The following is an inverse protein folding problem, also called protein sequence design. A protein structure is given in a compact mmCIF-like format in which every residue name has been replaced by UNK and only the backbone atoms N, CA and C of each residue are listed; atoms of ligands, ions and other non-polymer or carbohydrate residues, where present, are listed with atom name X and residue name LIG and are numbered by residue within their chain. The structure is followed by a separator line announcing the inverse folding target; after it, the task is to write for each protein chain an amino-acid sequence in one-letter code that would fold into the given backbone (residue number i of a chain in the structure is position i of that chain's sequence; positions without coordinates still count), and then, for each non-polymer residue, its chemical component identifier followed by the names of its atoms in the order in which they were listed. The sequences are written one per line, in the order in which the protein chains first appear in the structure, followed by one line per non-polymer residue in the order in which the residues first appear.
data_IF_197621022219
#
_entry.id   IF_197621022219
#
_cell.length_a   1.000
_cell.length_b   1.000
_cell.length_c   1.000
_cell.angle_alpha   90.00
_cell.angle_beta   90.00
_cell.angle_gamma   90.00
#
_symmetry.space_group_name_H-M   'P 1'
#
loop_
_entity.id
_entity.type
_entity.pdbx_description
1 polymer ?
#
# COMPACT_ATOMS: atom_id res chain seq x y z
N UNK A 1 40.08 0.05 39.71
CA UNK A 1 38.71 -0.99 39.00
C UNK A 1 39.14 -1.92 40.10
N UNK A 2 38.62 -2.45 40.99
CA UNK A 2 38.42 -3.47 42.41
C UNK A 2 37.87 -4.23 41.67
N UNK A 3 38.37 -5.71 41.52
CA UNK A 3 37.98 -6.53 40.76
C UNK A 3 37.14 -7.34 41.41
N UNK A 4 35.90 -7.24 41.93
CA UNK A 4 35.08 -7.96 42.98
C UNK A 4 34.56 -9.09 42.24
N UNK A 5 34.43 -10.33 42.24
CA UNK A 5 33.41 -11.64 42.15
C UNK A 5 32.01 -10.89 42.02
N UNK A 6 31.28 -11.22 41.02
CA UNK A 6 30.06 -10.86 40.77
C UNK A 6 28.80 -10.92 42.68
N UNK A 7 29.62 -11.90 43.27
CA UNK A 7 28.56 -11.93 44.45
C UNK A 7 28.82 -11.11 45.29
N UNK A 8 30.46 -10.47 45.72
CA UNK A 8 30.51 -9.01 46.48
C UNK A 8 29.92 -7.81 45.60
N UNK A 9 29.84 -7.36 44.34
CA UNK A 9 28.77 -6.61 43.87
C UNK A 9 27.62 -6.57 44.46
N UNK A 10 26.95 -7.68 44.15
CA UNK A 10 25.54 -8.09 44.66
C UNK A 10 25.49 -7.34 45.72
N UNK A 11 26.19 -7.71 47.08
CA UNK A 11 26.20 -7.55 48.40
C UNK A 11 26.21 -6.05 48.30
N UNK A 12 26.94 -5.77 47.72
CA UNK A 12 27.37 -3.74 47.61
C UNK A 12 26.30 -3.61 47.07
N UNK A 13 25.98 -3.51 46.08
CA UNK A 13 24.53 -3.53 45.69
C UNK A 13 23.20 -3.29 46.26
N UNK A 14 23.04 -4.41 46.85
CA UNK A 14 21.67 -4.13 47.72
C UNK A 14 22.08 -3.91 48.86
N UNK A 15 23.33 -3.13 49.60
CA UNK A 15 23.57 -2.57 51.20
C UNK A 15 22.85 -1.25 51.43
N UNK A 16 22.08 -0.81 51.84
CA UNK A 16 21.53 0.37 52.28
C UNK A 16 22.47 1.19 52.89
N UNK A 17 23.61 0.84 53.29
CA UNK A 17 24.47 1.86 53.64
C UNK A 17 25.93 1.72 52.78
N UNK A 18 25.69 1.35 51.77
CA UNK A 18 26.92 1.57 49.98
C UNK A 18 26.86 3.34 49.64
N UNK A 19 27.93 3.37 49.28
CA UNK A 19 27.84 4.96 48.79
C UNK A 19 27.24 5.31 47.02
N UNK A 20 26.69 6.86 47.63
CA UNK A 20 26.62 6.86 46.39
C UNK A 20 27.49 6.53 45.24
N UNK A 21 28.47 6.97 45.39
CA UNK A 21 29.63 7.21 43.91
C UNK A 21 29.61 5.75 43.51
N UNK A 22 29.91 4.61 44.52
CA UNK A 22 29.95 3.21 44.38
C UNK A 22 28.79 2.55 43.38
N UNK A 23 27.17 2.96 44.16
CA UNK A 23 25.87 3.13 43.37
C UNK A 23 25.91 2.78 41.71
N UNK A 24 26.53 4.18 41.68
CA UNK A 24 26.72 4.97 40.18
C UNK A 24 27.91 4.60 39.22
N UNK A 25 28.88 3.57 39.89
CA UNK A 25 29.70 2.72 39.25
C UNK A 25 29.12 1.23 38.85
N UNK A 26 28.11 0.77 40.07
CA UNK A 26 27.39 -0.39 39.39
C UNK A 26 26.61 -0.53 38.66
N UNK A 27 25.80 1.07 38.51
CA UNK A 27 24.51 1.02 37.51
C UNK A 27 24.73 1.07 36.24
N UNK A 28 26.00 0.95 35.65
CA UNK A 28 27.12 0.46 34.37
C UNK A 28 27.44 -1.13 34.52
N UNK A 29 27.42 -1.90 35.21
CA UNK A 29 27.70 -3.19 35.38
C UNK A 29 26.78 -3.85 34.31
N UNK A 30 27.64 -4.66 34.20
CA UNK A 30 27.31 -5.91 32.62
C UNK A 30 25.93 -6.48 33.36
N UNK A 31 26.12 -7.29 34.80
CA UNK A 31 24.99 -7.91 35.15
C UNK A 31 23.80 -7.15 35.58
N UNK A 32 22.75 -7.62 34.86
CA UNK A 32 21.39 -6.89 35.21
C UNK A 32 20.90 -7.39 36.46
N UNK A 33 21.33 -8.24 37.13
CA UNK A 33 20.76 -8.59 38.62
C UNK A 33 21.26 -7.21 39.53
N UNK A 34 22.66 -6.69 39.44
CA UNK A 34 23.46 -5.92 40.01
C UNK A 34 22.90 -4.19 39.82
N UNK A 35 22.33 -4.29 38.31
CA UNK A 35 21.67 -3.03 38.07
C UNK A 35 20.64 -2.93 38.88
N UNK A 36 19.67 -4.14 38.92
CA UNK A 36 18.00 -4.12 39.44
C UNK A 36 18.28 -3.54 40.78
N UNK A 37 19.61 -4.23 42.05
CA UNK A 37 19.28 -4.52 43.19
C UNK A 37 19.93 -2.79 43.45
N UNK A 38 20.57 -2.07 42.37
CA UNK A 38 21.10 -0.87 42.59
C UNK A 38 19.78 0.27 42.23
N UNK A 39 18.69 -0.09 41.52
CA UNK A 39 17.93 0.55 41.22
C UNK A 39 16.87 0.57 42.78
N UNK A 40 16.73 -0.79 43.33
CA UNK A 40 16.02 -0.68 44.39
C UNK A 40 16.93 -0.11 45.83
N UNK A 41 18.11 0.14 45.96
CA UNK A 41 18.61 0.87 46.77
C UNK A 41 18.23 2.04 47.28
N UNK A 42 18.37 2.48 48.47
CA UNK A 42 17.61 3.63 49.30
C UNK A 42 19.05 5.04 48.87
N UNK A 43 20.24 4.49 48.93
CA UNK A 43 21.12 5.46 48.63
C UNK A 43 21.43 5.51 47.29
N UNK A 44 20.72 5.22 46.11
CA UNK A 44 21.23 5.26 44.86
C UNK A 44 20.33 6.87 44.38
N UNK A 45 21.30 7.87 43.77
CA UNK A 45 21.04 9.01 43.67
C UNK A 45 19.67 9.12 42.23
N UNK A 46 19.07 10.28 42.19
CA UNK A 46 17.84 10.52 41.28
C UNK A 46 18.12 10.35 39.94
N UNK A 47 19.56 10.78 40.11
CA UNK A 47 19.59 11.06 38.08
C UNK A 47 20.35 9.43 37.58
N UNK A 48 20.67 8.48 38.44
CA UNK A 48 21.44 7.30 38.47
C UNK A 48 19.63 6.42 38.03
N UNK A 49 18.66 6.57 39.41
CA UNK A 49 17.26 5.87 39.26
C UNK A 49 16.44 6.48 38.28
N UNK A 50 17.17 7.91 37.26
CA UNK A 50 16.17 8.51 35.90
C UNK A 50 16.69 7.36 35.26
N UNK A 51 17.98 7.05 34.81
CA UNK A 51 18.96 6.39 33.91
C UNK A 51 17.85 4.97 33.99
N UNK A 52 17.90 4.44 35.26
CA UNK A 52 17.32 2.56 35.35
C UNK A 52 15.71 2.97 35.19
N UNK A 53 15.08 3.40 35.42
CA UNK A 53 13.73 3.65 35.22
C UNK A 53 12.95 3.54 34.19
N UNK A 54 13.57 3.25 32.92
CA UNK A 54 13.22 2.65 31.92
C UNK A 54 13.07 0.92 31.86
N UNK A 55 14.51 0.73 32.85
CA UNK A 55 14.64 -0.70 32.51
C UNK A 55 14.19 -1.47 34.16
N UNK A 56 14.00 -0.90 35.19
CA UNK A 56 13.71 -1.45 36.74
C UNK A 56 12.23 -0.52 36.84
N UNK A 57 11.29 -0.10 36.30
CA UNK A 57 10.45 0.80 36.79
C UNK A 57 9.80 -0.18 38.35
N UNK A 58 9.62 -1.19 38.10
CA UNK A 58 9.15 -1.78 39.44
C UNK A 58 9.94 -1.46 40.91
N UNK A 59 11.29 -1.40 40.56
CA UNK A 59 11.95 -1.59 41.91
C UNK A 59 12.96 -0.22 41.93
N UNK A 60 12.32 0.66 40.85
CA UNK A 60 12.11 1.75 41.25
C UNK A 60 11.15 2.70 42.18
N UNK A 61 9.56 1.71 41.83
CA UNK A 61 8.60 2.32 42.83
C UNK A 61 8.42 1.86 44.42
N UNK A 62 9.74 0.52 44.15
CA UNK A 62 9.46 -0.49 45.19
C UNK A 62 10.85 0.70 46.29
N UNK A 63 11.33 1.79 45.69
CA UNK A 63 12.50 2.05 46.27
C UNK A 63 12.17 3.95 46.99
N UNK A 64 12.70 3.56 48.52
CA UNK A 64 12.05 4.33 49.36
C UNK A 64 12.12 5.94 48.99
N UNK A 65 13.38 6.03 48.14
CA UNK A 65 13.51 7.71 47.84
C UNK A 65 12.09 7.98 47.01
N UNK A 66 11.53 6.98 46.52
CA UNK A 66 10.30 7.22 45.18
C UNK A 66 8.93 7.96 45.98
N UNK A 67 8.53 7.48 46.93
CA UNK A 67 7.22 8.49 47.65
C UNK A 67 7.83 9.56 48.24
N UNK A 68 9.02 10.19 48.75
CA UNK A 68 9.92 11.31 48.69
C UNK A 68 9.85 12.06 47.75
N UNK A 69 9.47 11.37 46.59
CA UNK A 69 9.95 12.28 44.66
C UNK A 69 8.04 12.73 44.77
N UNK A 70 7.59 11.94 44.86
CA UNK A 70 6.55 11.50 44.76
C UNK A 70 5.57 12.61 45.59
N UNK A 71 5.87 12.98 46.88
CA UNK A 71 5.96 13.66 47.33
C UNK A 71 5.99 15.39 47.10
N UNK A 72 7.31 15.45 46.76
CA UNK A 72 8.22 16.75 46.55
C UNK A 72 7.69 17.04 45.08
N UNK A 73 7.41 16.12 43.84
CA UNK A 73 6.84 16.97 42.93
C UNK A 73 6.35 15.98 42.09
N UNK A 74 5.05 15.71 42.13
CA UNK A 74 4.18 14.63 41.70
C UNK A 74 3.91 14.64 40.33
N UNK A 75 3.76 16.02 39.68
CA UNK A 75 3.82 16.89 38.36
C UNK A 75 5.18 15.80 37.78
N UNK A 76 6.06 15.87 38.24
CA UNK A 76 8.02 14.78 37.31
C UNK A 76 7.44 14.27 36.66
N UNK A 77 7.67 14.56 35.56
CA UNK A 77 7.68 13.88 34.25
C UNK A 77 7.96 12.47 34.40
N UNK A 78 9.84 12.21 35.33
CA UNK A 78 10.17 10.95 35.66
C UNK A 78 9.52 10.10 36.81
N UNK A 79 8.44 11.05 37.60
CA UNK A 79 7.35 9.93 38.73
C UNK A 79 6.77 9.52 37.73
N UNK A 80 5.91 10.01 36.88
CA UNK A 80 4.96 9.85 36.29
C UNK A 80 5.11 8.66 34.89
N UNK A 81 5.73 8.85 34.34
CA UNK A 81 6.46 7.58 33.64
C UNK A 81 6.79 6.38 34.49
N UNK A 82 7.84 6.36 35.55
CA UNK A 82 7.84 5.59 36.45
C UNK A 82 6.54 4.83 36.77
N UNK A 83 5.58 5.55 37.38
CA UNK A 83 4.28 5.02 37.74
C UNK A 83 3.49 4.27 36.38
N UNK A 84 3.37 4.98 35.26
CA UNK A 84 2.78 4.29 33.63
C UNK A 84 3.39 2.88 33.45
N UNK A 85 4.94 2.86 33.96
CA UNK A 85 5.52 1.57 33.29
C UNK A 85 4.99 0.82 34.47
N UNK A 86 5.41 0.94 35.44
CA UNK A 86 5.84 0.02 36.72
C UNK A 86 4.25 -1.09 36.20
N UNK A 87 4.71 -2.42 36.86
CA UNK A 87 3.19 -3.65 36.82
C UNK A 87 2.96 -3.32 37.98
N UNK A 88 2.99 -2.49 39.17
CA UNK A 88 2.90 -2.30 40.96
C UNK A 88 2.10 -1.58 40.85
N UNK A 89 1.63 -0.40 39.76
CA UNK A 89 1.01 0.91 39.75
C UNK A 89 -0.57 0.10 39.82
N UNK A 90 -1.32 0.81 40.92
CA UNK A 90 -2.92 0.65 40.76
C UNK A 90 -3.77 0.83 39.62
N UNK A 91 -4.49 0.16 39.20
CA UNK A 91 -4.89 0.61 37.85
C UNK A 91 -5.68 2.07 38.43
N UNK A 92 -5.66 2.65 38.96
CA UNK A 92 -6.94 4.18 39.44
C UNK A 92 -6.21 5.06 39.16
N UNK A 93 -4.48 4.78 39.43
CA UNK A 93 -3.77 5.55 38.87
C UNK A 93 -3.46 5.96 37.56
N UNK A 94 -3.54 4.64 36.91
CA UNK A 94 -3.05 4.76 35.71
C UNK A 94 -4.47 5.12 34.67
N UNK A 95 -5.35 5.02 35.50
CA UNK A 95 -6.53 5.77 35.15
C UNK A 95 -6.93 7.62 34.63
N UNK A 96 -6.06 8.03 36.19
CA UNK A 96 -6.11 8.97 36.17
C UNK A 96 -4.66 9.94 35.66
N UNK A 97 -3.75 8.91 35.52
CA UNK A 97 -2.83 9.68 34.34
C UNK A 97 -2.77 9.87 33.25
N UNK A 98 -4.13 8.43 32.21
CA UNK A 98 -4.82 8.62 31.22
C UNK A 98 -5.46 9.90 31.06
N UNK A 99 -6.03 10.50 32.11
CA UNK A 99 -7.41 11.37 31.77
C UNK A 99 -6.33 12.98 32.15
N UNK A 100 -5.37 13.11 32.23
CA UNK A 100 -4.63 14.26 32.86
C UNK A 100 -3.57 14.28 31.79
N UNK A 101 -2.71 13.24 31.34
CA UNK A 101 -1.79 13.24 30.24
C UNK A 101 -2.00 13.45 28.41
N UNK A 102 -3.10 13.82 28.27
CA UNK A 102 -3.44 14.25 27.32
C UNK A 102 -2.75 14.51 25.67
N UNK A 103 -2.10 15.15 26.10
CA UNK A 103 -0.75 15.48 25.10
C UNK A 103 0.60 14.81 25.56
N UNK A 104 0.97 14.11 25.94
CA UNK A 104 2.18 13.48 26.39
C UNK A 104 2.23 11.85 26.00
N UNK A 105 2.65 11.93 24.59
CA UNK A 105 2.66 10.60 23.93
C UNK A 105 3.40 9.09 24.48
N UNK A 106 4.30 9.53 25.18
CA UNK A 106 5.60 8.75 26.34
C UNK A 106 4.69 8.21 27.12
N UNK A 107 3.90 9.55 27.91
CA UNK A 107 2.97 8.70 28.75
C UNK A 107 1.97 7.72 29.10
N UNK A 108 1.46 8.41 28.16
CA UNK A 108 0.13 7.61 27.12
C UNK A 108 0.31 6.27 26.85
N UNK A 109 1.77 5.87 25.98
CA UNK A 109 2.19 4.69 25.57
C UNK A 109 2.68 3.95 26.68
N UNK A 110 2.93 4.68 27.43
CA UNK A 110 3.52 3.98 28.88
C UNK A 110 1.96 3.28 29.56
N UNK A 111 1.24 4.29 29.87
CA UNK A 111 -0.02 3.09 30.10
C UNK A 111 -0.69 2.44 29.16
N UNK A 112 -0.76 2.87 28.01
CA UNK A 112 -0.75 2.01 26.92
C UNK A 112 -0.45 0.39 26.99
N UNK A 113 0.67 0.74 27.57
CA UNK A 113 1.89 -0.56 27.28
C UNK A 113 1.43 -1.54 28.71
N UNK A 114 1.11 -1.10 29.77
CA UNK A 114 1.15 -1.86 31.17
C UNK A 114 -0.26 -2.44 31.37
N UNK A 115 -0.07 -3.82 31.46
CA UNK A 115 -0.86 -5.21 32.05
C UNK A 115 -2.16 -4.86 32.79
N UNK A 116 -1.76 -3.92 33.86
CA UNK A 116 -2.70 -3.03 34.76
C UNK A 116 -3.95 -2.30 34.42
N UNK A 117 -3.74 -1.98 32.93
CA UNK A 117 -4.33 -0.70 32.96
C UNK A 117 -5.76 -1.02 32.69
N UNK A 118 -6.35 -0.43 33.53
CA UNK A 118 -8.17 -0.51 33.16
C UNK A 118 -8.62 -0.75 31.46
N UNK A 119 -9.81 -2.03 30.97
CA UNK A 119 -10.34 -1.66 30.18
C UNK A 119 -10.72 -0.49 29.39
N UNK A 120 -11.09 -0.14 30.35
CA UNK A 120 -12.74 1.43 29.93
C UNK A 120 -11.14 2.54 30.00
N UNK A 121 -10.47 2.59 30.19
CA UNK A 121 -9.20 3.54 30.14
C UNK A 121 -8.86 3.54 28.96
N UNK A 122 -7.91 1.94 28.76
CA UNK A 122 -7.60 1.97 26.92
C UNK A 122 -8.89 2.53 25.89
N UNK A 123 -10.25 1.63 26.15
CA UNK A 123 -11.61 2.57 25.67
C UNK A 123 -11.78 3.68 25.35
N UNK A 124 -11.53 4.70 26.40
CA UNK A 124 -10.79 5.66 26.79
C UNK A 124 -9.99 6.82 25.63
N UNK A 125 -8.96 5.72 25.99
CA UNK A 125 -7.95 6.88 25.68
C UNK A 125 -7.73 6.64 23.74
N UNK A 126 -8.33 5.09 23.37
CA UNK A 126 -8.89 5.18 22.16
C UNK A 126 -9.96 6.40 21.32
N UNK A 127 -10.91 6.41 22.27
CA UNK A 127 -11.75 7.53 22.19
C UNK A 127 -11.18 8.93 22.03
N UNK A 128 -10.47 9.26 22.80
CA UNK A 128 -10.03 10.92 23.33
C UNK A 128 -9.05 11.18 22.38
N UNK A 129 -8.08 10.26 22.17
CA UNK A 129 -7.06 10.65 21.47
C UNK A 129 -7.26 10.34 19.65
N UNK A 130 -7.98 9.95 18.97
CA UNK A 130 -8.52 9.71 17.56
C UNK A 130 -9.61 10.97 17.20
N UNK A 131 -9.35 12.01 17.80
CA UNK A 131 -9.59 13.36 17.63
C UNK A 131 -8.78 14.25 16.67
N UNK A 132 -8.64 13.64 15.35
CA UNK A 132 -8.10 14.63 14.18
C UNK A 132 -7.58 15.90 14.01
N UNK A 133 -7.14 16.33 15.50
CA UNK A 133 -7.43 18.11 15.16
C UNK A 133 -6.19 18.38 14.63
N UNK A 134 -4.79 17.67 14.49
CA UNK A 134 -3.69 18.22 14.34
C UNK A 134 -2.87 17.55 12.81
N UNK A 135 -3.84 16.65 11.98
CA UNK A 135 -3.32 16.03 10.93
C UNK A 135 -1.95 15.09 11.25
N UNK A 136 -1.39 14.64 12.86
CA UNK A 136 -1.00 13.38 13.50
C UNK A 136 -1.84 12.57 13.86
N UNK A 137 -2.03 11.39 13.26
CA UNK A 137 -2.85 10.21 13.99
C UNK A 137 -1.57 9.69 15.12
N UNK A 138 -1.77 9.28 16.23
CA UNK A 138 -1.15 8.79 16.92
C UNK A 138 -0.94 7.66 16.93
N UNK A 139 -0.42 6.96 15.90
CA UNK A 139 0.24 5.70 15.24
C UNK A 139 1.11 4.76 16.71
N UNK A 140 1.85 5.33 17.13
CA UNK A 140 2.71 4.62 17.99
C UNK A 140 1.49 4.45 19.31
N UNK A 141 0.62 5.72 20.13
CA UNK A 141 0.17 5.06 20.77
C UNK A 141 -1.20 4.51 20.31
N UNK A 142 -1.98 4.05 19.33
CA UNK A 142 -2.68 3.27 18.88
C UNK A 142 -2.15 1.82 18.47
N UNK A 143 -1.34 1.67 18.26
CA UNK A 143 -0.27 0.08 18.09
C UNK A 143 -0.12 -0.15 20.02
N UNK A 144 0.44 0.47 20.40
CA UNK A 144 0.65 0.51 22.08
C UNK A 144 -1.00 -0.40 22.65
N UNK A 145 -2.15 0.65 22.57
CA UNK A 145 -3.39 0.21 23.02
C UNK A 145 -3.68 -1.29 22.57
N UNK A 146 -3.30 -1.46 21.03
CA UNK A 146 -4.14 -2.74 20.41
C UNK A 146 -3.14 -3.61 20.77
N UNK A 147 -1.64 -3.55 20.81
CA UNK A 147 -1.16 -4.52 21.69
C UNK A 147 -1.08 -5.02 22.75
N UNK A 148 -1.85 -4.08 23.53
CA UNK A 148 -1.88 -4.66 25.00
C UNK A 148 -2.75 -6.16 25.40
N UNK A 149 -2.13 -7.11 26.34
CA UNK A 149 -2.55 -8.22 26.46
C UNK A 149 -3.94 -8.20 26.79
N UNK A 150 -4.20 -7.32 28.34
CA UNK A 150 -5.52 -7.14 28.57
C UNK A 150 -6.53 -6.77 27.82
N UNK A 151 -6.32 -6.02 26.25
CA UNK A 151 -7.38 -6.32 25.42
C UNK A 151 -7.86 -7.11 24.97
N UNK A 152 -9.70 -7.24 25.12
CA UNK A 152 -10.41 -8.29 24.49
C UNK A 152 -10.75 -8.40 23.06
N UNK A 153 -10.63 -9.38 22.19
CA UNK A 153 -10.57 -9.87 21.53
C UNK A 153 -11.77 -9.15 20.71
N UNK A 154 -12.81 -9.38 21.14
CA UNK A 154 -14.18 -8.93 20.81
C UNK A 154 -14.14 -7.27 21.04
N UNK A 155 -13.73 -6.82 21.58
CA UNK A 155 -13.86 -5.31 21.35
C UNK A 155 -12.84 -4.82 20.23
N UNK A 156 -11.23 -5.55 20.11
CA UNK A 156 -10.85 -5.53 18.68
C UNK A 156 -12.04 -5.68 17.43
N UNK A 157 -12.29 -6.83 17.41
CA UNK A 157 -13.19 -6.87 16.41
C UNK A 157 -14.12 -5.39 16.08
N UNK A 158 -15.02 -5.24 17.61
CA UNK A 158 -15.89 -3.89 17.11
C UNK A 158 -15.10 -2.82 16.74
N UNK A 159 -14.01 -2.74 17.27
CA UNK A 159 -12.88 -1.23 16.82
C UNK A 159 -12.77 -1.79 15.27
N UNK A 160 -12.74 -2.93 14.68
CA UNK A 160 -11.97 -2.82 13.54
C UNK A 160 -13.22 -2.44 12.54
N UNK A 161 -14.56 -2.82 13.06
CA UNK A 161 -15.76 -3.06 12.15
C UNK A 161 -15.90 -1.54 12.39
N UNK A 162 -15.51 -1.02 13.21
CA UNK A 162 -15.81 1.17 13.39
C UNK A 162 -14.33 1.61 12.62
N UNK A 163 -13.77 1.31 12.33
CA UNK A 163 -12.64 1.59 11.47
C UNK A 163 -12.46 1.55 10.17
N UNK A 164 -13.63 0.89 9.40
CA UNK A 164 -13.48 0.99 7.98
C UNK A 164 -13.48 2.91 7.54
N UNK A 165 -12.32 3.06 6.78
CA UNK A 165 -12.24 4.87 6.37
C UNK A 165 -11.21 5.10 7.08
N UNK A 166 -10.14 4.20 8.04
CA UNK A 166 -8.91 4.45 8.57
C UNK A 166 -7.89 3.48 8.17
N UNK A 167 -6.99 3.81 7.25
CA UNK A 167 -5.90 3.39 6.50
C UNK A 167 -5.07 2.82 7.72
N UNK A 168 -4.44 4.17 8.41
CA UNK A 168 -3.67 4.33 9.67
C UNK A 168 -3.93 3.26 10.23
N UNK A 169 -5.58 3.24 11.51
CA UNK A 169 -5.85 1.82 12.37
C UNK A 169 -5.70 0.88 11.81
N UNK A 170 -6.52 0.61 10.43
CA UNK A 170 -5.97 -0.75 9.77
C UNK A 170 -4.68 -0.94 9.78
N UNK A 171 -3.97 -0.59 8.73
CA UNK A 171 -2.51 -0.56 9.17
C UNK A 171 -1.77 -1.29 10.62
N UNK A 172 -2.29 -0.43 11.67
CA UNK A 172 -2.25 -1.11 12.96
C UNK A 172 -2.73 -2.11 13.69
N UNK A 173 -3.76 -2.61 12.79
CA UNK A 173 -4.23 -3.75 13.55
C UNK A 173 -3.99 -4.94 12.21
N UNK A 174 -3.26 -5.23 11.28
CA UNK A 174 -2.44 -5.57 10.72
C UNK A 174 -0.80 -6.03 11.38
N UNK A 175 -0.49 -5.01 12.18
CA UNK A 175 0.69 -5.63 12.96
C UNK A 175 0.25 -6.61 14.19
N UNK A 176 -0.76 -6.86 14.80
CA UNK A 176 -1.55 -7.46 15.70
C UNK A 176 -0.51 -9.45 15.54
N UNK A 177 -0.21 -9.14 16.97
CA UNK A 177 0.51 -11.04 16.99
C UNK A 177 -0.43 -11.78 16.98
N UNK A 178 -1.74 -11.59 17.50
CA UNK A 178 -2.85 -12.26 18.36
C UNK A 178 -4.32 -12.19 17.25
N UNK A 179 -3.90 -12.38 16.19
CA UNK A 179 -5.58 -11.56 15.21
C UNK A 179 -6.29 -13.30 15.20
N UNK A 180 -7.76 -13.20 15.36
CA UNK A 180 -8.37 -13.80 15.09
C UNK A 180 -8.81 -14.08 13.24
N UNK A 181 -9.15 -15.21 12.62
CA UNK A 181 -9.60 -15.44 11.96
C UNK A 181 -10.49 -14.42 10.93
N UNK A 182 -11.60 -14.14 11.57
CA UNK A 182 -12.81 -13.10 10.96
C UNK A 182 -11.84 -11.51 10.91
N UNK A 183 -11.06 -11.26 11.97
CA UNK A 183 -10.01 -9.92 11.97
C UNK A 183 -8.93 -9.99 10.74
N UNK A 184 -8.77 -11.26 10.21
CA UNK A 184 -7.93 -11.49 9.04
C UNK A 184 -8.36 -11.10 8.13
N UNK A 185 -9.61 -11.54 7.75
CA UNK A 185 -10.74 -11.61 6.60
C UNK A 185 -11.11 -10.70 6.43
N UNK A 186 -11.69 -9.32 7.76
CA UNK A 186 -11.85 -8.17 7.00
C UNK A 186 -10.42 -7.29 6.67
N UNK A 187 -9.26 -7.82 7.56
CA UNK A 187 -8.03 -6.61 7.13
C UNK A 187 -7.60 -7.13 5.43
N UNK A 188 -7.83 -7.85 4.98
CA UNK A 188 -8.03 -8.57 3.76
C UNK A 188 -8.78 -7.64 2.87
N UNK A 189 -9.98 -7.79 2.92
CA UNK A 189 -11.04 -6.82 2.29
C UNK A 189 -10.85 -5.83 2.30
N UNK A 190 -10.40 -4.67 3.25
CA UNK A 190 -10.28 -3.77 3.09
C UNK A 190 -8.56 -2.88 2.72
N UNK A 191 -7.94 -4.38 1.90
CA UNK A 191 -6.69 -3.61 1.42
C UNK A 191 -6.14 -3.76 2.37
N UNK A 192 -5.72 -3.13 3.84
CA UNK A 192 -5.00 -3.12 4.93
C UNK A 192 -3.97 -5.07 4.98
N UNK A 193 -3.40 -5.19 4.45
CA UNK A 193 -2.28 -6.28 4.28
C UNK A 193 -0.86 -5.56 4.35
N UNK A 194 -0.17 -6.15 5.52
CA UNK A 194 1.01 -5.64 5.93
C UNK A 194 1.87 -7.16 5.78
N UNK A 195 3.54 -6.46 5.39
CA UNK A 195 4.63 -7.96 5.68
C UNK A 195 4.26 -8.83 7.18
N UNK A 196 3.72 -8.18 8.14
CA UNK A 196 3.48 -8.97 9.26
C UNK A 196 2.06 -10.29 9.37
N UNK A 197 1.20 -9.33 8.65
CA UNK A 197 -0.15 -10.05 8.56
C UNK A 197 -0.02 -11.25 7.46
N UNK A 198 0.69 -11.35 6.70
CA UNK A 198 1.10 -12.61 5.94
C UNK A 198 1.90 -13.51 6.38
N UNK A 199 2.99 -13.14 7.32
CA UNK A 199 3.63 -14.15 8.21
C UNK A 199 2.73 -14.89 9.07
N UNK A 200 1.61 -14.05 9.58
CA UNK A 200 0.84 -14.99 10.79
C UNK A 200 0.67 -16.19 9.67
N UNK A 201 0.40 -17.04 11.05
CA UNK A 201 0.61 -18.54 11.11
C UNK A 201 -0.89 -19.44 10.04
N UNK A 202 -1.86 -18.50 10.76
CA UNK A 202 -2.97 -18.73 9.72
C UNK A 202 -2.99 -18.27 8.61
N UNK A 203 -2.25 -17.01 8.11
CA UNK A 203 -2.23 -17.25 6.99
C UNK A 203 -1.42 -17.98 5.79
N UNK A 204 -0.16 -17.98 6.10
CA UNK A 204 0.89 -18.84 5.51
C UNK A 204 0.59 -20.06 5.47
N UNK A 205 -0.71 -20.98 5.97
CA UNK A 205 -1.44 -22.47 5.57
C UNK A 205 -2.78 -21.97 4.94
N UNK A 206 -2.78 -20.83 4.56
CA UNK A 206 -4.57 -20.94 3.84
C UNK A 206 -3.90 -20.35 2.40
N UNK A 207 -4.35 -20.82 1.41
CA UNK A 207 -4.02 -20.32 -0.08
C UNK A 207 -5.19 -19.30 -0.22
N UNK A 208 -6.57 -19.30 0.18
CA UNK A 208 -7.33 -18.78 -0.35
C UNK A 208 -7.55 -17.38 0.16
N UNK A 209 -6.95 -17.17 1.60
CA UNK A 209 -6.62 -16.00 2.62
C UNK A 209 -5.24 -15.36 1.25
N UNK A 210 -4.39 -16.13 1.51
CA UNK A 210 -3.25 -15.53 0.51
C UNK A 210 -3.71 -14.67 -0.88
N UNK A 211 -4.28 -15.45 -1.30
CA UNK A 211 -4.98 -15.11 -3.15
C UNK A 211 -6.05 -13.91 -2.57
N UNK A 212 -7.14 -13.61 -1.83
CA UNK A 212 -7.41 -12.62 -1.22
C UNK A 212 -6.52 -11.26 -1.11
N UNK A 213 -5.51 -11.68 -0.05
CA UNK A 213 -4.40 -10.30 0.12
C UNK A 213 -3.57 -10.11 -0.89
N UNK A 214 -3.45 -11.25 -1.70
CA UNK A 214 -2.56 -10.12 -3.24
C UNK A 214 -3.56 -9.37 -3.86
N UNK A 215 -4.94 -9.62 -4.05
CA UNK A 215 -5.60 -9.04 -5.03
C UNK A 215 -6.39 -7.60 -3.99
N UNK A 216 -6.29 -7.12 -3.18
CA UNK A 216 -6.49 -6.47 -2.25
C UNK A 216 -5.54 -5.25 -1.96
N UNK A 217 -4.48 -6.03 -1.68
CA UNK A 217 -2.90 -5.65 -0.96
C UNK A 217 -1.86 -4.21 -2.49
N UNK A 218 -2.03 -3.28 -2.07
CA UNK A 218 -1.35 -2.16 -2.68
C UNK A 218 0.35 -2.49 -2.29
N UNK A 219 0.58 -3.15 -1.09
CA UNK A 219 1.95 -3.19 -0.40
C UNK A 219 2.68 -4.11 -0.92
N UNK A 220 4.34 -4.04 -1.98
CA UNK A 220 4.81 -4.30 -2.87
C UNK A 220 5.55 -4.86 -1.63
N UNK A 221 6.05 -4.53 -0.84
CA UNK A 221 6.49 -6.33 0.36
C UNK A 221 5.53 -6.80 0.72
N UNK A 222 4.34 -6.70 1.32
CA UNK A 222 3.55 -7.99 1.36
C UNK A 222 3.10 -8.64 0.36
N UNK A 223 3.07 -8.11 -0.77
CA UNK A 223 3.08 -8.91 -2.03
C UNK A 223 4.65 -9.92 -2.13
N UNK A 224 5.64 -9.47 -2.12
CA UNK A 224 6.78 -9.89 -2.25
C UNK A 224 6.81 -11.20 -1.69
N UNK A 225 6.16 -10.80 0.02
CA UNK A 225 6.56 -12.44 0.62
C UNK A 225 5.20 -13.64 0.09
N UNK A 226 4.10 -13.37 -0.19
CA UNK A 226 3.22 -13.98 -0.35
C UNK A 226 3.47 -14.56 -1.84
N UNK A 227 4.42 -13.83 -2.63
CA UNK A 227 5.11 -14.49 -3.85
C UNK A 227 6.25 -16.05 -3.35
N UNK A 228 6.76 -15.36 -2.28
CA UNK A 228 7.67 -16.27 -1.64
C UNK A 228 7.22 -17.57 -0.52
N UNK A 229 5.72 -17.75 -0.64
CA UNK A 229 5.25 -18.84 0.00
C UNK A 229 4.89 -19.87 -1.35
N UNK A 230 5.22 -21.87 -1.05
CA UNK A 230 5.43 -22.06 -1.44
C UNK A 230 3.58 -22.63 -1.75
N UNK A 231 2.38 -22.41 -0.89
CA UNK A 231 1.38 -22.62 -1.07
C UNK A 231 0.23 -21.72 -1.76
N UNK A 232 1.24 -20.84 -2.21
CA UNK A 232 -0.11 -20.21 -3.51
C UNK A 232 -0.58 -20.77 -4.31
N UNK A 233 -1.65 -19.95 -5.00
CA UNK A 233 -2.56 -20.21 -6.08
C UNK A 233 -2.03 -20.01 -7.08
N UNK A 234 -1.83 -20.96 -8.00
CA UNK A 234 -1.77 -20.48 -9.85
C UNK A 234 -1.82 -19.26 -10.10
N UNK A 235 -3.64 -19.18 -9.86
CA UNK A 235 -4.14 -18.12 -9.75
C UNK A 235 -3.85 -16.75 -9.65
N UNK A 236 -3.34 -16.79 -8.36
CA UNK A 236 -2.45 -15.82 -7.60
C UNK A 236 -1.02 -15.60 -7.98
N UNK A 237 -0.19 -16.00 -8.85
CA UNK A 237 0.81 -16.04 -9.62
C UNK A 237 0.43 -15.45 -10.77
N UNK A 238 -0.55 -15.51 -11.53
CA UNK A 238 -0.84 -15.47 -12.61
C UNK A 238 -1.63 -13.69 -12.42
N UNK A 239 -2.28 -13.16 -11.35
CA UNK A 239 -2.54 -11.90 -11.36
C UNK A 239 -1.18 -11.32 -10.85
N UNK A 240 -0.53 -11.63 -9.86
CA UNK A 240 1.06 -10.69 -9.39
C UNK A 240 1.57 -10.58 -10.91
N UNK A 241 1.53 -11.34 -11.83
CA UNK A 241 2.51 -11.56 -12.75
C UNK A 241 1.89 -10.21 -14.04
N UNK A 242 0.53 -10.05 -13.56
CA UNK A 242 0.17 -8.80 -14.40
C UNK A 242 0.69 -7.59 -13.40
N UNK A 243 1.15 -7.36 -12.30
CA UNK A 243 1.39 -6.42 -11.76
C UNK A 243 2.26 -5.54 -11.95
N UNK A 244 2.39 -3.82 -11.50
CA UNK A 244 3.09 -2.97 -12.57
C UNK A 244 4.42 -3.06 -11.81
N UNK A 245 4.84 -3.78 -11.10
CA UNK A 245 6.60 -3.89 -10.40
C UNK A 245 7.24 -4.62 -10.83
N UNK A 246 8.58 -4.28 -11.68
CA UNK A 246 9.60 -5.27 -11.97
C UNK A 246 10.31 -6.59 -11.13
N UNK A 247 10.08 -5.97 -9.77
CA UNK A 247 10.31 -6.64 -8.68
C UNK A 247 9.88 -7.86 -8.59
N UNK A 248 8.43 -7.53 -8.30
CA UNK A 248 7.32 -8.60 -8.31
C UNK A 248 7.61 -9.80 -9.47
N UNK A 249 7.58 -9.15 -10.78
CA UNK A 249 7.90 -9.94 -11.87
C UNK A 249 8.70 -11.02 -12.02
N UNK A 250 10.10 -10.30 -11.23
CA UNK A 250 11.46 -10.95 -11.60
C UNK A 250 10.93 -12.42 -10.47
N UNK A 251 10.35 -12.35 -8.99
CA UNK A 251 10.25 -13.44 -8.61
C UNK A 251 9.25 -14.21 -9.10
N UNK A 252 8.45 -13.20 -9.92
CA UNK A 252 7.53 -14.83 -10.27
C UNK A 252 8.40 -15.67 -11.68
N UNK A 253 9.13 -14.82 -12.40
CA UNK A 253 9.99 -15.67 -13.16
C UNK A 253 10.74 -16.50 -12.38
N UNK A 254 11.51 -16.44 -11.12
CA UNK A 254 12.56 -17.52 -10.81
C UNK A 254 11.64 -18.62 -9.83
N UNK A 255 10.37 -18.43 -9.65
CA UNK A 255 9.91 -19.88 -9.69
C UNK A 255 9.86 -21.09 -10.35
N UNK A 256 10.18 -22.32 -9.42
CA UNK A 256 9.72 -23.41 -10.13
C UNK A 256 8.33 -23.71 -10.43
N UNK A 257 7.65 -23.40 -10.11
CA UNK A 257 6.28 -24.05 -10.61
C UNK A 257 4.88 -22.88 -10.87
N UNK A 258 5.51 -21.95 -11.84
CA UNK A 258 4.73 -21.13 -12.19
C UNK A 258 4.07 -21.57 -13.98
N UNK A 259 3.00 -21.54 -13.63
CA UNK A 259 2.17 -21.06 -14.78
C UNK A 259 2.56 -20.76 -16.50
N UNK A 260 2.20 -21.46 -17.40
CA UNK A 260 2.92 -21.08 -18.51
C UNK A 260 2.17 -19.82 -18.87
N UNK A 261 0.82 -19.62 -18.82
CA UNK A 261 -0.31 -18.70 -18.30
C UNK A 261 0.58 -17.24 -18.15
N UNK A 262 1.07 -17.57 -16.49
CA UNK A 262 1.61 -16.44 -15.90
C UNK A 262 2.99 -15.77 -16.71
N UNK A 263 3.95 -16.52 -17.33
CA UNK A 263 5.28 -16.63 -17.70
C UNK A 263 4.28 -15.34 -19.43
N UNK A 264 3.83 -16.10 -19.84
CA UNK A 264 3.11 -15.36 -21.11
C UNK A 264 2.72 -14.14 -20.44
N UNK A 265 2.07 -13.55 -19.57
CA UNK A 265 1.60 -12.23 -18.93
C UNK A 265 2.26 -11.69 -18.37
N UNK A 266 3.92 -12.38 -18.06
CA UNK A 266 5.19 -11.07 -17.99
C UNK A 266 5.87 -10.97 -18.74
N UNK A 267 5.70 -11.51 -19.97
CA UNK A 267 5.90 -11.12 -21.70
C UNK A 267 5.77 -9.99 -22.28
N UNK A 268 4.15 -10.35 -21.88
CA UNK A 268 3.20 -9.23 -22.46
C UNK A 268 3.61 -7.57 -21.45
N UNK A 269 3.34 -7.71 -20.07
CA UNK A 269 3.86 -6.46 -19.51
C UNK A 269 5.28 -6.10 -20.03
N UNK A 270 6.27 -7.03 -19.98
CA UNK A 270 7.76 -6.18 -20.47
C UNK A 270 7.48 -5.44 -21.52
N UNK A 271 6.65 -6.21 -22.88
CA UNK A 271 6.90 -5.38 -23.73
C UNK A 271 7.21 -5.93 -24.54
N UNK A 272 7.81 -7.27 -24.78
CA UNK A 272 8.65 -8.15 -25.43
C UNK A 272 8.25 -9.05 -26.28
N UNK A 273 8.54 -9.20 -27.72
CA UNK A 273 8.55 -10.18 -28.11
C UNK A 273 8.32 -11.79 -28.09
N UNK A 274 6.89 -12.35 -28.24
CA UNK A 274 6.66 -13.71 -28.21
C UNK A 274 5.31 -14.13 -27.29
N UNK A 275 5.00 -13.13 -26.64
CA UNK A 275 3.22 -13.08 -26.21
C UNK A 275 2.27 -14.48 -27.24
N UNK A 276 2.12 -15.04 -26.59
CA UNK A 276 0.65 -15.94 -27.29
C UNK A 276 -0.15 -15.28 -27.92
N UNK A 277 -0.86 -15.33 -29.22
CA UNK A 277 -1.77 -14.88 -29.87
C UNK A 277 -3.26 -15.23 -28.61
N UNK A 278 -3.50 -16.11 -28.17
CA UNK A 278 -3.93 -16.93 -27.70
C UNK A 278 -4.77 -16.19 -26.27
N UNK A 279 -3.76 -15.43 -25.57
CA UNK A 279 -3.66 -14.57 -24.14
C UNK A 279 -4.08 -13.28 -24.99
N UNK A 280 -3.09 -12.74 -26.14
CA UNK A 280 -3.96 -11.62 -26.57
C UNK A 280 -5.33 -11.27 -26.52
N UNK A 281 -5.46 -12.42 -27.17
CA UNK A 281 -7.25 -12.41 -27.76
C UNK A 281 -7.87 -12.78 -26.70
N UNK A 282 -7.54 -13.23 -25.39
CA UNK A 282 -8.74 -13.28 -23.99
C UNK A 282 -8.40 -11.73 -23.70
N UNK A 283 -7.40 -11.27 -23.97
CA UNK A 283 -7.20 -9.92 -23.04
C UNK A 283 -7.92 -8.73 -23.39
N UNK A 284 -8.26 -8.65 -24.92
CA UNK A 284 -8.97 -8.00 -25.94
C UNK A 284 -10.81 -7.93 -25.71
N UNK A 285 -11.29 -9.26 -24.92
CA UNK A 285 -12.31 -9.88 -24.72
C UNK A 285 -12.57 -8.51 -23.19
N UNK A 286 -11.76 -8.36 -22.51
CA UNK A 286 -11.96 -7.45 -21.49
C UNK A 286 -11.50 -6.12 -21.68
N UNK A 287 -12.48 -5.25 -21.93
CA UNK A 287 -12.05 -3.51 -21.43
C UNK A 287 -11.41 -3.20 -20.73
N UNK A 288 -10.63 -3.48 -20.08
CA UNK A 288 -9.84 -2.88 -18.84
C UNK A 288 -8.21 -2.64 -19.56
N UNK A 289 -7.98 -4.49 -20.28
CA UNK A 289 -6.87 -4.53 -21.21
C UNK A 289 -6.63 -3.77 -22.25
N UNK A 290 -7.70 -3.39 -22.67
CA UNK A 290 -7.70 -2.98 -24.62
C UNK A 290 -6.70 -1.82 -24.61
N UNK A 291 -6.41 -0.97 -23.34
CA UNK A 291 -5.39 0.26 -23.36
C UNK A 291 -4.35 -0.33 -23.39
N UNK A 292 -4.20 -1.50 -22.79
CA UNK A 292 -2.38 -2.00 -22.72
C UNK A 292 -2.59 -2.82 -23.81
N UNK A 293 -3.39 -3.45 -24.53
CA UNK A 293 -3.26 -3.77 -26.15
C UNK A 293 -2.29 -2.93 -26.81
N UNK A 294 -2.91 -1.84 -26.94
CA UNK A 294 -2.68 -1.48 -28.22
C UNK A 294 -1.03 -0.02 -27.66
N UNK A 295 -1.70 -0.11 -26.19
CA UNK A 295 -0.05 0.36 -25.98
C UNK A 295 0.94 -0.38 -25.89
N UNK A 296 0.61 -2.21 -26.16
CA UNK A 296 1.52 -3.43 -27.12
C UNK A 296 1.80 -2.85 -27.92
N UNK A 297 3.60 -3.02 -28.90
CA UNK A 297 4.22 -2.75 -29.86
C UNK A 297 3.94 -3.99 -30.99
N UNK A 298 3.69 -5.27 -30.46
CA UNK A 298 3.78 -6.26 -30.98
C UNK A 298 2.19 -7.01 -31.26
N UNK A 299 1.58 -6.41 -30.31
CA UNK A 299 -0.45 -6.49 -31.28
C UNK A 299 -0.23 -6.99 -32.21
N UNK A 300 -1.29 -8.19 -32.63
CA UNK A 300 -1.15 -8.23 -33.95
C UNK A 300 -2.45 -7.81 -34.60
N UNK A 301 -2.45 -6.97 -35.86
CA UNK A 301 -3.78 -6.43 -36.63
C UNK A 301 -5.28 -7.42 -35.95
N UNK A 302 -5.55 -8.26 -36.31
CA UNK A 302 -6.69 -9.00 -35.99
C UNK A 302 -6.84 -8.99 -34.79
N UNK A 303 -6.62 -8.64 -33.78
CA UNK A 303 -6.25 -8.65 -32.00
C UNK A 303 -6.42 -6.83 -31.74
N UNK A 304 -6.04 -6.07 -32.94
CA UNK A 304 -6.45 -4.79 -32.85
C UNK A 304 -7.86 -4.50 -32.99
N UNK A 305 -8.43 -4.65 -34.42
CA UNK A 305 -9.62 -4.57 -34.70
C UNK A 305 -10.60 -5.22 -34.09
N UNK A 306 -10.17 -6.37 -32.94
CA UNK A 306 -10.91 -7.10 -32.27
C UNK A 306 -11.50 -5.75 -31.05
N UNK A 307 -10.31 -5.49 -30.59
CA UNK A 307 -10.27 -4.62 -29.53
C UNK A 307 -11.35 -3.27 -29.79
N UNK A 308 -11.74 -2.71 -30.87
CA UNK A 308 -11.99 -1.80 -31.76
C UNK A 308 -13.72 -2.35 -31.42
N UNK A 309 -13.89 -3.37 -31.95
CA UNK A 309 -15.70 -4.11 -32.09
C UNK A 309 -15.92 -4.50 -30.86
N UNK A 310 -15.25 -4.63 -29.66
CA UNK A 310 -15.28 -5.22 -28.46
C UNK A 310 -15.65 -4.20 -27.54
N UNK A 311 -15.52 -2.62 -28.02
CA UNK A 311 -15.24 -1.52 -27.01
C UNK A 311 -16.15 -1.55 -26.36
N UNK A 312 -16.03 -1.57 -25.19
CA UNK A 312 -17.03 -1.47 -23.75
C UNK A 312 -16.70 -0.29 -23.03
N UNK A 313 -17.21 1.04 -22.54
CA UNK A 313 -16.43 1.70 -21.90
C UNK A 313 -17.90 1.63 -20.58
N UNK A 314 -17.66 1.07 -19.33
CA UNK A 314 -18.37 1.17 -18.48
C UNK A 314 -18.33 2.78 -17.48
N UNK A 315 -19.10 3.61 -17.41
CA UNK A 315 -19.41 4.68 -16.50
C UNK A 315 -19.09 3.99 -15.05
N UNK A 316 -17.61 4.40 -14.42
CA UNK A 316 -17.73 3.91 -13.10
C UNK A 316 -18.12 5.45 -12.34
N UNK A 317 -19.55 5.62 -12.13
CA UNK A 317 -19.61 5.85 -10.46
C UNK A 317 -21.04 5.88 -10.14
N UNK A 318 -21.07 5.20 -9.18
CA UNK A 318 -22.62 5.07 -8.71
C UNK A 318 -23.34 6.55 -8.03
N UNK A 319 -24.69 6.01 -8.02
CA UNK A 319 -25.74 6.94 -7.80
C UNK A 319 -26.12 7.36 -9.78
N UNK A 320 -27.77 6.88 -10.25
CA UNK A 320 -28.65 8.04 -11.36
C UNK A 320 -28.67 6.89 -11.92
N UNK A 321 -30.09 6.07 -11.76
CA UNK A 321 -30.95 5.73 -12.93
C UNK A 321 -31.02 5.27 -14.16
N UNK A 322 -31.47 4.20 -14.13
CA UNK A 322 -32.16 3.66 -15.17
C UNK A 322 -32.32 4.03 -16.76
N UNK A 323 -31.38 4.95 -17.19
CA UNK A 323 -31.56 5.53 -18.64
C UNK A 323 -30.04 5.34 -18.81
N UNK A 324 -29.40 4.47 -19.73
CA UNK A 324 -28.89 4.85 -20.81
C UNK A 324 -28.13 3.44 -21.39
N UNK A 325 -28.64 2.65 -21.78
CA UNK A 325 -28.14 1.59 -22.68
C UNK A 325 -27.33 2.01 -23.82
N UNK A 326 -26.50 3.38 -24.12
CA UNK A 326 -25.69 3.72 -25.23
C UNK A 326 -24.14 3.20 -25.29
N UNK A 327 -23.67 2.76 -25.87
CA UNK A 327 -22.96 2.15 -26.26
C UNK A 327 -22.32 3.16 -26.69
N UNK A 328 -21.08 3.52 -26.23
CA UNK A 328 -20.15 4.62 -26.79
C UNK A 328 -18.98 4.08 -27.72
N UNK A 329 -19.12 3.70 -28.75
CA UNK A 329 -18.05 3.46 -29.77
C UNK A 329 -16.56 3.76 -29.54
N UNK A 330 -15.94 2.74 -29.82
CA UNK A 330 -14.16 3.04 -29.41
C UNK A 330 -13.61 4.17 -30.16
N UNK A 331 -14.38 4.66 -30.95
CA UNK A 331 -13.97 5.67 -32.42
C UNK A 331 -14.53 6.82 -31.30
N UNK A 332 -15.26 7.28 -30.35
CA UNK A 332 -15.51 8.51 -29.76
C UNK A 332 -14.48 9.11 -28.86
N UNK A 333 -13.42 8.14 -28.27
CA UNK A 333 -12.13 8.66 -27.35
C UNK A 333 -10.67 8.60 -28.17
N UNK A 334 -10.93 10.43 -28.26
CA UNK A 334 -9.90 10.38 -29.73
C UNK A 334 -8.68 10.07 -29.12
N UNK A 335 -8.05 9.64 -27.95
CA UNK A 335 -6.36 9.25 -27.41
C UNK A 335 -6.89 7.35 -27.77
N UNK A 336 -7.75 7.01 -27.84
CA UNK A 336 -7.43 5.83 -28.60
C UNK A 336 -7.17 5.83 -30.00
N UNK A 337 -7.91 6.81 -30.39
CA UNK A 337 -7.75 6.75 -32.24
C UNK A 337 -6.58 7.29 -32.37
N UNK A 338 -5.72 7.66 -31.90
CA UNK A 338 -4.60 8.48 -32.09
C UNK A 338 -3.44 7.54 -31.97
N UNK A 339 -3.54 7.01 -30.55
CA UNK A 339 -2.96 5.94 -30.19
C UNK A 339 -3.09 4.27 -31.53
N UNK A 340 -4.43 4.22 -31.88
CA UNK A 340 -4.22 2.65 -33.01
C UNK A 340 -3.39 3.60 -34.35
N UNK A 341 -3.73 4.81 -34.68
CA UNK A 341 -3.40 5.29 -35.91
C UNK A 341 -1.54 5.88 -35.86
N UNK A 342 -1.46 5.44 -34.91
CA UNK A 342 0.47 5.09 -34.74
C UNK A 342 0.88 4.00 -34.84
N UNK A 343 0.01 2.86 -34.30
CA UNK A 343 0.46 1.65 -33.66
C UNK A 343 0.74 1.08 -34.84
N UNK A 344 2.15 0.34 -34.78
CA UNK A 344 2.80 0.07 -35.93
C UNK A 344 2.24 -1.09 -36.98
N UNK A 345 1.53 -2.24 -36.30
CA UNK A 345 0.45 -3.33 -36.55
C UNK A 345 -0.92 -3.00 -37.12
N UNK A 346 -1.66 -1.81 -36.94
CA UNK A 346 -3.27 -1.54 -37.49
C UNK A 346 -3.34 -1.70 -38.99
N UNK A 347 -4.29 -2.53 -39.26
CA UNK A 347 -4.39 -3.50 -40.83
C UNK A 347 -4.76 -1.71 -41.74
N UNK A 348 -5.10 -2.22 -42.79
CA UNK A 348 -5.50 -1.48 -43.77
C UNK A 348 -6.43 -1.14 -43.35
N UNK A 349 -7.62 -2.10 -43.08
CA UNK A 349 -9.10 -1.36 -43.06
C UNK A 349 -9.22 -1.00 -41.99
N UNK A 350 -8.37 -0.89 -40.60
CA UNK A 350 -8.69 -0.51 -39.13
C UNK A 350 -8.26 1.35 -39.74
N UNK A 351 -7.25 1.52 -40.64
CA UNK A 351 -6.27 2.83 -41.10
C UNK A 351 -7.70 3.44 -41.43
N UNK A 352 -8.75 2.71 -42.53
CA UNK A 352 -9.85 3.09 -43.48
C UNK A 352 -10.54 3.91 -42.80
N UNK A 353 -10.94 3.01 -41.43
CA UNK A 353 -11.81 3.53 -40.40
C UNK A 353 -11.77 5.03 -39.81
N UNK A 354 -10.17 4.60 -39.02
CA UNK A 354 -9.58 6.01 -38.66
C UNK A 354 -9.29 6.96 -39.17
N UNK A 355 -9.20 7.04 -40.62
CA UNK A 355 -9.14 8.25 -41.85
C UNK A 355 -10.87 8.73 -41.96
N UNK A 356 -11.73 8.27 -41.91
CA UNK A 356 -13.26 8.47 -42.03
C UNK A 356 -13.64 9.46 -40.65
N UNK A 357 -13.52 8.67 -39.62
CA UNK A 357 -13.35 9.55 -38.16
C UNK A 357 -12.25 10.73 -38.14
N UNK A 358 -11.09 10.74 -38.14
CA UNK A 358 -10.51 12.10 -38.19
C UNK A 358 -10.83 12.80 -39.47
N UNK A 359 -11.51 12.38 -40.21
CA UNK A 359 -11.33 13.75 -40.93
C UNK A 359 -13.09 14.29 -40.67
N UNK A 360 -14.21 13.79 -40.09
CA UNK A 360 -14.73 14.21 -39.60
C UNK A 360 -14.70 15.43 -38.15
N UNK A 361 -13.77 14.47 -37.43
CA UNK A 361 -13.00 15.43 -36.10
C UNK A 361 -12.48 17.00 -36.67
N UNK A 362 -11.18 16.64 -38.09
CA UNK A 362 -10.90 17.78 -38.32
C UNK A 362 -11.63 19.12 -38.67
N UNK A 363 -12.47 18.76 -39.02
CA UNK A 363 -13.92 19.73 -39.56
C UNK A 363 -14.17 20.84 -38.46
N UNK A 364 -13.65 20.27 -37.44
CA UNK A 364 -14.22 21.21 -36.07
C UNK A 364 -12.71 22.05 -35.64
N UNK A 365 -11.81 21.92 -36.73
CA UNK A 365 -10.50 22.79 -36.75
C UNK A 365 -9.77 22.66 -35.45
N UNK A 366 -9.83 21.26 -34.70
CA UNK A 366 -8.38 21.22 -34.14
C UNK A 366 -7.18 20.97 -34.54
N UNK A 367 -6.33 21.19 -34.28
CA UNK A 367 -4.54 20.86 -35.08
C UNK A 367 -3.95 19.69 -34.99
N UNK A 368 -4.40 19.22 -34.05
CA UNK A 368 -4.35 17.63 -33.82
C UNK A 368 -4.42 16.47 -34.64
N UNK A 369 -6.08 16.69 -34.51
CA UNK A 369 -7.01 16.15 -35.75
C UNK A 369 -6.14 15.88 -37.13
N UNK A 370 -6.32 17.11 -37.33
CA UNK A 370 -5.51 17.29 -38.81
C UNK A 370 -3.89 16.79 -38.78
N UNK A 371 -3.09 16.37 -37.88
CA UNK A 371 -1.78 16.41 -38.21
C UNK A 371 -2.23 15.01 -38.02
N UNK A 372 -2.87 14.13 -36.88
CA UNK A 372 -2.90 12.90 -36.68
C UNK A 372 -3.62 12.32 -38.31
N UNK A 373 -4.63 13.11 -39.11
CA UNK A 373 -5.42 12.39 -40.09
C UNK A 373 -4.12 12.36 -41.53
N UNK A 374 -3.37 13.63 -41.35
CA UNK A 374 -2.04 13.34 -42.54
C UNK A 374 -1.42 12.24 -42.01
N UNK A 375 -0.69 11.64 -40.68
CA UNK A 375 -0.15 11.02 -40.25
C UNK A 375 -0.51 9.52 -41.19
N UNK A 376 -2.45 9.21 -40.95
CA UNK A 376 -2.72 7.81 -41.03
C UNK A 376 -2.97 8.37 -43.05
N UNK A 377 -3.24 9.49 -43.41
CA UNK A 377 -3.32 9.46 -44.79
C UNK A 377 -1.73 8.98 -45.44
N UNK A 378 -0.73 9.15 -45.27
CA UNK A 378 0.82 8.64 -45.31
C UNK A 378 1.03 7.03 -45.54
N UNK A 379 1.04 6.93 -43.98
CA UNK A 379 0.56 5.08 -44.20
C UNK A 379 -0.31 4.79 -44.93
N UNK A 380 -1.59 5.04 -45.15
CA UNK A 380 -2.70 4.62 -46.39
C UNK A 380 -1.62 4.35 -47.64
N UNK A 381 -1.32 5.38 -47.95
CA UNK A 381 -0.43 5.72 -49.13
C UNK A 381 0.24 5.08 -49.33
N UNK A 382 1.54 5.14 -48.29
CA UNK A 382 2.38 3.89 -48.20
C UNK A 382 2.02 2.33 -48.76
N UNK A 383 1.28 1.47 -47.71
CA UNK A 383 0.35 0.30 -47.87
C UNK A 383 -0.33 0.20 -49.19
N UNK A 384 -0.65 1.28 -50.03
CA UNK A 384 -0.74 1.15 -51.46
C UNK A 384 0.29 0.91 -52.37
N UNK A 385 1.31 1.91 -52.29
CA UNK A 385 2.46 1.61 -53.14
C UNK A 385 2.98 0.51 -53.21
N UNK A 386 3.41 -0.18 -51.30
CA UNK A 386 3.73 -1.75 -51.95
C UNK A 386 3.31 -2.91 -52.27
N UNK A 387 1.61 -2.56 -52.15
CA UNK A 387 0.93 -3.61 -52.76
C UNK A 387 0.90 -3.57 -54.67
N UNK A 388 0.69 -2.47 -54.97
CA UNK A 388 0.95 -2.23 -56.24
C UNK A 388 2.66 -2.58 -56.55
N UNK A 389 3.75 -2.23 -55.90
CA UNK A 389 4.94 -3.14 -56.15
C UNK A 389 4.98 -4.69 -56.40
N UNK A 390 4.08 -5.40 -55.33
CA UNK A 390 3.96 -6.59 -55.49
C UNK A 390 3.30 -7.18 -56.30
N UNK A 391 2.35 -6.77 -57.15
CA UNK A 391 1.31 -6.84 -58.15
C UNK A 391 1.72 -6.19 -59.53
N UNK A 392 2.14 -6.88 -60.58
CA UNK A 392 2.44 -6.78 -61.55
C UNK A 392 1.61 -6.67 -62.58
N UNK A 393 0.43 -5.41 -62.45
CA UNK A 393 -0.46 -5.07 -63.27
C UNK A 393 -1.22 -4.11 -62.89
N UNK A 394 -1.21 -2.47 -63.47
CA UNK A 394 -1.87 -1.37 -63.01
C UNK A 394 -3.41 -1.57 -63.25
N UNK A 395 -4.16 -1.65 -61.93
CA UNK A 395 -5.80 -1.32 -61.82
C UNK A 395 -5.69 -0.10 -61.87
N UNK A 396 -5.67 0.94 -62.48
CA UNK A 396 -5.71 2.73 -62.45
C UNK A 396 -7.72 2.39 -62.16
N UNK A 397 -7.64 2.67 -60.82
CA UNK A 397 -8.88 3.76 -59.87
C UNK A 397 -8.32 4.63 -59.28
N UNK A 398 -8.36 5.18 -60.57
CA UNK A 398 -7.82 7.37 -60.12
C UNK A 398 -9.12 7.71 -59.68
N UNK A 399 -9.03 8.74 -58.93
CA UNK A 399 -10.21 9.67 -58.65
C UNK A 399 -10.31 9.97 -56.87
N UNK A 400 -9.66 8.94 -55.77
CA UNK A 400 -10.03 8.95 -54.74
C UNK A 400 -9.25 9.61 -53.80
N UNK A 401 -7.91 9.31 -54.31
CA UNK A 401 -7.11 10.24 -53.09
C UNK A 401 -5.62 10.76 -54.19
N UNK A 402 -6.53 11.58 -55.15
CA UNK A 402 -4.83 12.65 -56.01
C UNK A 402 -4.56 13.65 -54.69
N UNK A 403 -2.96 14.00 -54.85
CA UNK A 403 -2.94 15.05 -54.16
C UNK A 403 -3.22 16.69 -54.22
N UNK A 404 -3.78 16.43 -55.52
CA UNK A 404 -4.98 17.55 -55.88
C UNK A 404 -5.98 17.92 -55.17
N UNK A 405 -6.69 16.99 -54.90
CA UNK A 405 -7.94 17.55 -54.38
C UNK A 405 -8.09 17.98 -52.72
N UNK A 406 -6.89 18.37 -52.11
CA UNK A 406 -6.71 18.90 -51.03
C UNK A 406 -6.35 20.15 -50.71
N UNK A 407 -5.99 21.15 -51.43
CA UNK A 407 -6.06 22.29 -51.27
C UNK A 407 -7.01 22.92 -52.18
N UNK A 408 -8.21 23.58 -52.11
CA UNK A 408 -8.93 24.19 -52.72
C UNK A 408 -8.50 25.95 -51.63
N UNK A 409 -7.92 27.05 -52.02
CA UNK A 409 -8.18 28.18 -51.44
C UNK A 409 -9.24 28.80 -51.07
N UNK A 410 -9.48 29.57 -49.99
CA UNK A 410 -10.91 30.26 -49.59
C UNK A 410 -10.84 31.02 -50.50
N UNK A 411 -12.26 31.94 -51.00
CA UNK A 411 -12.52 33.06 -51.75
C UNK A 411 -11.89 34.43 -50.66
N UNK A 412 -11.35 35.28 -51.01
CA UNK A 412 -11.42 36.55 -49.98
C UNK A 412 -12.40 37.21 -50.49
N UNK A 413 -13.42 37.65 -49.36
CA UNK A 413 -14.31 38.32 -49.25
C UNK A 413 -13.86 39.77 -48.77
N UNK A 414 -14.09 40.53 -49.60
CA UNK A 414 -13.45 41.73 -49.54
C UNK A 414 -14.93 42.76 -48.69
N UNK A 415 -15.06 43.36 -47.74
CA UNK A 415 -15.71 44.17 -47.38
C UNK A 415 -16.24 45.26 -47.40
N UNK A 416 -17.52 45.80 -48.06
CA UNK A 416 -17.62 47.29 -48.79
C UNK A 416 -18.37 47.74 -47.12
N UNK A 417 -17.72 49.06 -46.56
CA UNK A 417 -18.55 50.35 -45.72
C UNK A 417 -20.09 49.52 -45.06
#
# INVERSE_FOLDING_TARGET
MVDFCDRELKKIASNSSSSPALLTELSNNSDFEIRSLVASNPNTPVDILMKLGEEFPDQILENPVFNLLLLEEPDSRFVRLSLARSTKTNPEVLAKLAATEKHDETICCAVARNINTPIDTLKSMVVTNWHWRDGNFPLHLTYEVLTNSSMPIAYLEELLCLSIGCEELLWGFSHLPNLSLRMIEKLAENGAVSPALVEHPIVQKSPILLDKMARSSYDEPALRKILKNPIILPSTVEYLAGYNSPAIRNIVIERSDVSKKALDIVLFMQKKLGTPIDLLNELAEDYRFQKLLIDYPYTPSEVLEKTVDCYYVPKYNHDFDKREREYKDAFNDRNMVYKLACHPNTSFKLLERICVKLTQWAAYNDRTDKEMLRIVQDRLYNHYVVQVDTEKEPKIIGDRYSRENLFEPEPEDEIPF
#
